data_IF_855049125547
#
_entry.id   IF_855049125547
#
_cell.length_a   1.000
_cell.length_b   1.000
_cell.length_c   1.000
_cell.angle_alpha   90.00
_cell.angle_beta   90.00
_cell.angle_gamma   90.00
#
_symmetry.space_group_name_H-M   'P 1'
#
loop_
_entity.id
_entity.type
_entity.pdbx_description
1 polymer ?
#
# COMPACT_ATOMS: atom_id res chain seq x y z
N UNK A 1 6.01 20.62 -26.99
CA UNK A 1 6.98 20.93 -26.55
C UNK A 1 7.08 20.63 -24.90
N UNK A 2 7.81 20.13 -24.79
CA UNK A 2 8.26 19.37 -23.41
C UNK A 2 7.46 20.26 -22.20
N UNK A 3 7.23 19.65 -21.57
CA UNK A 3 7.17 20.87 -20.34
C UNK A 3 8.13 21.15 -19.33
N UNK A 4 8.30 22.53 -19.53
CA UNK A 4 9.32 23.30 -18.75
C UNK A 4 9.16 22.57 -17.06
N UNK A 5 11.05 22.11 -16.89
CA UNK A 5 11.21 21.71 -15.84
C UNK A 5 10.73 22.28 -14.44
N UNK A 6 10.60 21.78 -13.68
CA UNK A 6 9.86 22.87 -12.36
C UNK A 6 10.85 22.16 -11.58
N UNK A 7 11.15 23.39 -10.73
CA UNK A 7 12.18 23.45 -9.09
C UNK A 7 11.27 23.71 -7.96
N UNK A 8 11.31 22.83 -7.12
CA UNK A 8 10.29 23.10 -6.18
C UNK A 8 11.73 23.76 -4.96
N UNK A 9 12.01 24.77 -4.12
CA UNK A 9 12.89 25.27 -3.52
C UNK A 9 12.59 25.56 -2.09
N UNK A 10 14.02 25.59 -1.20
CA UNK A 10 13.29 25.91 0.03
C UNK A 10 12.30 25.34 0.87
N UNK A 11 12.51 24.30 0.72
CA UNK A 11 11.62 23.29 1.41
C UNK A 11 12.07 23.03 2.83
N UNK A 12 10.85 23.44 3.93
CA UNK A 12 12.10 23.40 5.12
C UNK A 12 12.95 21.91 5.79
N UNK A 13 12.33 20.87 5.64
CA UNK A 13 12.95 19.88 5.24
C UNK A 13 12.37 19.15 4.30
N UNK A 14 13.38 18.76 3.10
CA UNK A 14 13.30 17.70 1.87
C UNK A 14 13.76 16.48 2.49
N UNK A 15 12.93 15.51 2.99
CA UNK A 15 12.91 13.86 3.35
C UNK A 15 13.44 13.23 1.80
N UNK A 16 14.49 12.45 1.57
CA UNK A 16 15.23 12.76 0.52
C UNK A 16 14.64 10.75 0.69
N UNK A 17 14.83 10.18 1.40
CA UNK A 17 15.33 8.75 1.83
C UNK A 17 16.01 7.97 0.95
N UNK A 18 17.50 8.82 0.17
CA UNK A 18 18.46 8.78 -0.34
C UNK A 18 19.35 8.62 0.90
N UNK A 19 20.28 7.29 0.36
CA UNK A 19 21.30 6.63 1.76
C UNK A 19 22.30 6.74 0.69
N UNK A 20 23.43 6.37 2.27
CA UNK A 20 24.43 6.23 1.11
C UNK A 20 24.99 5.39 0.46
N UNK A 21 23.94 4.30 -0.33
CA UNK A 21 24.31 2.97 -0.38
C UNK A 21 24.22 2.74 -2.01
N UNK A 22 25.02 1.87 -2.35
CA UNK A 22 24.98 1.12 -3.32
C UNK A 22 23.61 0.87 -4.42
N UNK A 23 23.25 1.06 -5.52
CA UNK A 23 22.64 1.19 -6.00
C UNK A 23 22.27 -1.04 -6.55
N UNK A 24 20.98 -0.73 -6.37
CA UNK A 24 20.60 -2.35 -5.91
C UNK A 24 20.22 -2.93 -4.53
N UNK A 25 20.74 -1.88 -3.46
CA UNK A 25 20.61 -2.38 -2.19
C UNK A 25 18.73 -2.63 -1.81
N UNK A 26 18.73 -3.84 -0.95
CA UNK A 26 17.20 -4.13 -0.87
C UNK A 26 16.71 -3.17 0.30
N UNK A 27 15.30 -3.74 0.77
CA UNK A 27 14.66 -3.00 1.74
C UNK A 27 15.46 -2.43 2.99
N UNK A 28 15.21 -1.23 3.97
CA UNK A 28 15.55 -0.95 4.84
C UNK A 28 15.16 -1.91 5.76
N UNK A 29 16.34 -2.10 6.78
CA UNK A 29 15.74 -3.44 8.14
C UNK A 29 16.64 -2.52 9.19
N UNK A 30 15.59 -3.09 10.28
CA UNK A 30 16.30 -2.14 11.52
C UNK A 30 17.17 -0.92 11.51
N UNK A 31 17.98 -0.48 12.04
CA UNK A 31 18.42 0.63 11.97
C UNK A 31 18.20 1.70 11.06
N UNK A 32 18.63 1.07 9.53
CA UNK A 32 18.46 1.85 8.27
C UNK A 32 17.05 2.28 7.81
N UNK A 33 15.67 2.15 8.72
CA UNK A 33 14.65 2.69 8.87
C UNK A 33 14.53 4.01 9.33
N UNK A 34 15.88 4.35 9.72
CA UNK A 34 15.60 5.69 10.47
C UNK A 34 16.66 6.54 9.67
N UNK A 35 17.15 6.18 8.82
CA UNK A 35 17.91 7.07 7.87
C UNK A 35 17.34 8.10 6.56
N UNK A 36 16.87 8.90 6.99
CA UNK A 36 15.80 9.86 5.73
C UNK A 36 16.25 10.75 4.90
N UNK A 37 17.62 11.12 5.25
CA UNK A 37 18.30 11.26 3.97
C UNK A 37 17.55 12.90 4.22
N UNK A 38 17.76 13.73 5.42
CA UNK A 38 16.99 15.00 5.57
C UNK A 38 17.79 16.19 5.22
N UNK A 39 17.24 16.93 4.28
CA UNK A 39 18.12 18.60 3.36
C UNK A 39 17.38 19.34 4.36
N UNK A 40 17.73 20.41 4.91
CA UNK A 40 17.10 21.66 5.43
C UNK A 40 17.45 22.81 4.27
N UNK A 41 16.67 23.57 4.31
CA UNK A 41 16.34 24.22 3.08
C UNK A 41 16.93 23.58 1.53
N UNK A 42 16.24 22.21 1.33
CA UNK A 42 16.42 21.66 0.05
C UNK A 42 15.93 22.13 -1.08
N UNK A 43 16.18 21.61 -2.00
CA UNK A 43 15.97 21.74 -3.34
C UNK A 43 15.55 20.67 -3.92
N UNK A 44 14.54 20.26 -5.02
CA UNK A 44 14.33 19.18 -6.04
C UNK A 44 14.56 19.70 -7.24
N UNK A 45 14.99 19.61 -8.34
CA UNK A 45 15.03 19.76 -9.57
C UNK A 45 13.90 18.65 -10.73
N UNK A 46 12.99 18.76 -11.27
CA UNK A 46 12.21 17.49 -11.98
C UNK A 46 12.33 18.44 -13.57
N UNK A 47 12.25 17.06 -14.73
CA UNK A 47 12.31 17.64 -15.82
C UNK A 47 11.88 16.27 -16.31
N UNK A 48 11.20 16.43 -17.33
CA UNK A 48 10.60 15.21 -17.90
C UNK A 48 9.82 14.39 -16.63
N UNK A 49 9.17 14.50 -15.87
CA UNK A 49 8.60 13.85 -14.98
C UNK A 49 9.63 12.97 -14.26
N UNK A 50 10.47 12.95 -14.17
CA UNK A 50 11.53 12.69 -13.09
C UNK A 50 12.29 13.54 -12.46
N UNK A 51 13.15 13.02 -11.52
CA UNK A 51 13.73 14.08 -10.77
C UNK A 51 15.28 14.39 -11.28
N UNK A 52 15.93 14.88 -11.72
CA UNK A 52 16.86 15.45 -12.51
C UNK A 52 17.98 15.48 -11.11
N UNK A 53 17.88 16.40 -10.12
CA UNK A 53 18.61 16.57 -8.89
C UNK A 53 18.33 16.87 -7.63
N UNK A 54 18.41 16.69 -6.52
CA UNK A 54 18.30 17.01 -4.59
C UNK A 54 19.45 17.11 -4.31
N UNK A 55 19.01 18.15 -3.03
CA UNK A 55 19.99 18.92 -2.49
C UNK A 55 20.10 19.88 -1.55
N UNK A 56 21.09 20.53 -1.43
CA UNK A 56 20.92 21.78 -1.11
C UNK A 56 20.03 22.80 -1.89
N UNK A 57 19.13 24.22 -1.36
CA UNK A 57 18.50 24.91 -2.36
C UNK A 57 19.86 25.73 -3.26
N UNK A 58 20.76 26.40 -2.80
CA UNK A 58 21.55 27.05 -3.43
C UNK A 58 22.56 26.37 -4.11
N UNK A 59 22.37 25.19 -3.98
CA UNK A 59 23.17 23.80 -5.03
C UNK A 59 22.46 23.43 -6.28
N UNK A 60 21.13 23.43 -5.50
CA UNK A 60 20.39 22.66 -6.96
C UNK A 60 19.87 24.07 -8.06
N UNK A 61 19.75 25.00 -7.48
CA UNK A 61 20.02 26.88 -8.40
C UNK A 61 20.87 26.82 -9.38
N UNK A 62 21.78 26.57 -9.13
CA UNK A 62 23.51 26.41 -9.93
C UNK A 62 23.19 25.56 -11.06
N UNK A 63 22.43 24.46 -10.84
CA UNK A 63 22.21 23.51 -12.18
C UNK A 63 21.78 24.15 -13.55
N UNK A 64 22.45 23.64 -14.28
CA UNK A 64 21.70 24.54 -15.77
C UNK A 64 20.48 24.44 -16.15
N UNK A 65 19.60 23.44 -15.83
CA UNK A 65 17.95 23.46 -16.32
C UNK A 65 17.17 24.55 -15.36
N UNK A 66 17.80 24.67 -14.02
CA UNK A 66 17.26 25.14 -12.84
C UNK A 66 16.87 26.88 -13.67
N UNK A 67 17.61 27.15 -14.34
CA UNK A 67 17.54 28.71 -15.32
C UNK A 67 16.16 28.73 -15.79
N UNK A 68 15.77 27.44 -16.31
CA UNK A 68 14.22 27.73 -17.59
C UNK A 68 13.28 26.73 -16.83
N UNK A 69 13.77 26.75 -15.48
CA UNK A 69 12.46 26.12 -14.51
C UNK A 69 11.80 26.96 -14.00
N UNK A 70 10.23 26.72 -13.92
CA UNK A 70 9.36 27.09 -13.19
C UNK A 70 9.63 27.02 -11.94
N UNK A 71 10.01 27.69 -10.97
CA UNK A 71 10.29 28.23 -9.41
C UNK A 71 9.15 28.05 -8.48
N UNK A 72 9.18 27.33 -7.11
CA UNK A 72 7.99 26.83 -6.62
C UNK A 72 8.53 27.06 -5.40
N UNK A 73 8.23 28.21 -4.33
CA UNK A 73 9.32 27.93 -2.82
C UNK A 73 8.32 27.33 -2.38
N UNK A 74 8.73 26.17 -1.64
CA UNK A 74 8.44 25.53 -0.43
C UNK A 74 8.45 25.47 1.45
N UNK A 75 8.85 26.47 1.67
CA UNK A 75 9.49 27.11 2.68
C UNK A 75 8.69 26.61 3.97
N UNK A 76 7.53 26.43 3.68
CA UNK A 76 6.35 26.09 5.04
C UNK A 76 6.13 24.59 4.86
N UNK A 77 7.09 23.95 3.65
CA UNK A 77 6.77 22.06 3.87
C UNK A 77 7.65 21.11 4.45
N UNK A 78 7.29 19.97 4.89
CA UNK A 78 8.08 19.30 5.00
C UNK A 78 7.40 18.04 4.09
N UNK A 79 8.45 18.11 2.72
CA UNK A 79 8.36 17.37 1.20
C UNK A 79 9.14 16.73 1.50
N UNK A 80 8.11 15.43 1.10
CA UNK A 80 8.88 13.91 1.07
C UNK A 80 8.28 12.99 -0.01
N UNK A 81 8.84 11.83 -0.72
CA UNK A 81 8.18 11.05 -1.86
C UNK A 81 7.19 10.80 -1.62
N UNK A 82 6.20 10.43 -2.31
CA UNK A 82 5.02 10.00 -2.58
C UNK A 82 4.60 8.82 -1.46
N UNK A 83 3.63 8.95 -0.26
CA UNK A 83 3.51 7.43 -0.13
C UNK A 83 3.12 6.36 -1.13
N UNK A 84 3.99 5.26 -1.06
CA UNK A 84 3.48 3.57 -1.77
C UNK A 84 2.55 3.31 -0.93
N UNK A 85 1.74 3.08 -0.96
CA UNK A 85 0.66 2.10 -0.37
C UNK A 85 0.38 0.73 -0.98
N UNK A 86 1.17 0.12 -0.17
CA UNK A 86 1.38 -1.77 -0.65
C UNK A 86 -0.21 -2.23 -0.05
N UNK A 87 -0.41 -1.95 0.25
CA UNK A 87 -1.96 -2.97 0.12
C UNK A 87 -3.14 -2.42 0.74
N UNK A 88 -4.20 -2.47 -0.78
CA UNK A 88 -5.31 -2.32 -0.24
C UNK A 88 -6.33 -3.29 -1.30
N UNK A 89 -7.86 -2.96 -1.13
CA UNK A 89 -8.67 -3.73 -1.72
C UNK A 89 -10.07 -2.51 -2.22
N UNK A 90 -9.27 -1.77 -2.98
CA UNK A 90 -10.32 -0.30 -3.89
C UNK A 90 -11.35 -0.18 -3.99
N UNK A 91 -11.46 -1.69 -5.29
CA UNK A 91 -12.61 -1.80 -5.21
C UNK A 91 -13.74 -2.67 -5.10
N UNK A 92 -15.03 -2.18 -4.17
CA UNK A 92 -15.67 -2.70 -3.80
C UNK A 92 -17.01 -1.92 -3.93
N UNK A 93 -18.62 -2.19 -3.94
CA UNK A 93 -19.28 -1.74 -4.45
C UNK A 93 -20.37 -0.74 -3.68
N UNK A 94 -19.81 -0.96 -2.04
CA UNK A 94 -20.60 -0.28 -0.79
C UNK A 94 -20.29 -0.10 0.06
N UNK A 95 -20.28 0.61 1.04
CA UNK A 95 -20.00 1.04 2.71
C UNK A 95 -20.80 -0.43 3.44
N UNK A 96 -20.22 -0.68 4.54
CA UNK A 96 -20.88 -1.83 5.50
C UNK A 96 -21.32 -1.12 6.81
N UNK A 97 -21.68 0.08 6.83
CA UNK A 97 -22.42 1.12 7.83
C UNK A 97 -23.12 0.26 8.79
N UNK A 98 -23.92 -0.63 8.15
CA UNK A 98 -24.65 -1.33 9.28
C UNK A 98 -23.98 -2.38 9.47
N UNK A 99 -23.09 -3.19 9.42
CA UNK A 99 -22.33 -4.04 10.00
C UNK A 99 -21.48 -3.55 11.15
N UNK A 100 -20.45 -2.19 10.53
CA UNK A 100 -20.27 -1.73 11.64
C UNK A 100 -20.85 -0.85 13.08
N UNK A 101 -21.96 -0.47 12.90
CA UNK A 101 -23.21 0.12 14.15
C UNK A 101 -23.51 -1.51 14.81
N UNK A 102 -24.11 -2.84 14.41
CA UNK A 102 -23.83 -4.17 14.82
C UNK A 102 -22.86 -4.37 15.86
N UNK A 103 -21.58 -4.50 14.67
CA UNK A 103 -20.56 -4.52 15.98
C UNK A 103 -20.18 -3.63 17.09
N UNK A 104 -20.38 -2.91 17.19
CA UNK A 104 -19.90 -1.66 18.24
C UNK A 104 -21.08 -1.76 19.42
N UNK A 105 -22.59 -2.64 18.58
CA UNK A 105 -23.29 -2.51 19.32
C UNK A 105 -23.07 -4.09 20.15
N UNK A 106 -22.24 -4.51 19.98
CA UNK A 106 -22.14 -6.36 20.67
C UNK A 106 -21.85 -7.67 19.81
N UNK A 107 -22.54 -7.34 18.63
CA UNK A 107 -22.80 -8.21 17.42
C UNK A 107 -21.43 -9.23 17.64
N UNK A 108 -22.05 -10.51 17.58
CA UNK A 108 -21.02 -11.27 17.50
C UNK A 108 -20.47 -11.72 15.97
N UNK A 109 -19.61 -12.02 15.30
CA UNK A 109 -19.21 -12.26 13.72
C UNK A 109 -20.51 -13.20 13.34
N UNK A 110 -20.77 -14.44 13.84
CA UNK A 110 -21.41 -15.50 13.53
C UNK A 110 -22.96 -14.78 13.69
N UNK A 111 -23.31 -13.59 14.46
CA UNK A 111 -24.79 -13.00 14.27
C UNK A 111 -24.65 -12.51 13.18
N UNK A 112 -23.77 -11.50 12.78
CA UNK A 112 -23.48 -10.76 11.34
C UNK A 112 -23.55 -11.63 10.34
N UNK A 113 -22.94 -12.62 10.29
CA UNK A 113 -22.91 -13.41 9.27
C UNK A 113 -24.39 -14.10 8.97
N UNK A 114 -24.97 -14.52 10.20
CA UNK A 114 -26.39 -14.87 10.11
C UNK A 114 -27.01 -14.06 9.16
N UNK A 115 -27.39 -12.51 9.54
CA UNK A 115 -28.13 -11.61 9.50
C UNK A 115 -27.64 -11.21 7.40
N UNK A 116 -26.66 -11.79 6.94
CA UNK A 116 -26.05 -11.84 5.14
C UNK A 116 -25.07 -10.46 5.26
N UNK A 117 -24.35 -10.29 6.66
CA UNK A 117 -23.43 -9.08 6.53
C UNK A 117 -22.30 -9.71 6.41
N UNK A 118 -21.04 -9.89 6.75
CA UNK A 118 -19.76 -10.05 6.24
C UNK A 118 -18.86 -9.81 4.98
N UNK A 119 -17.91 -10.17 4.87
CA UNK A 119 -17.64 -10.27 2.96
C UNK A 119 -18.61 -10.42 2.42
N UNK A 120 -19.04 -11.86 2.71
CA UNK A 120 -20.25 -12.64 1.33
C UNK A 120 -20.78 -11.75 0.92
N UNK A 121 -21.34 -10.49 2.05
CA UNK A 121 -22.41 -9.39 1.74
C UNK A 121 -21.55 -8.43 0.28
N UNK A 122 -20.81 -8.13 0.36
CA UNK A 122 -19.28 -7.51 -0.18
C UNK A 122 -19.61 -8.17 -1.94
N UNK A 123 -19.27 -9.58 -1.35
CA UNK A 123 -19.23 -10.15 -2.47
C UNK A 123 -20.53 -10.29 -3.76
N UNK A 124 -21.52 -10.85 -2.65
CA UNK A 124 -22.93 -10.43 -3.53
C UNK A 124 -23.03 -9.32 -4.04
N UNK A 125 -23.18 -7.87 -3.28
CA UNK A 125 -23.18 -6.63 -3.66
C UNK A 125 -22.11 -6.61 -5.62
N UNK A 126 -20.95 -6.94 -4.87
CA UNK A 126 -20.07 -6.66 -6.28
C UNK A 126 -20.01 -7.26 -7.75
N UNK A 127 -20.80 -8.92 -7.33
CA UNK A 127 -20.90 -9.40 -8.55
C UNK A 127 -21.88 -8.84 -9.50
N UNK A 128 -23.35 -8.14 -8.62
CA UNK A 128 -24.36 -7.36 -9.04
C UNK A 128 -23.75 -5.85 -9.63
N UNK A 129 -22.98 -5.48 -9.29
CA UNK A 129 -22.32 -3.99 -9.43
C UNK A 129 -21.93 -3.80 -10.88
N UNK A 130 -22.72 -2.61 -11.39
CA UNK A 130 -22.02 -2.35 -12.97
C UNK A 130 -21.22 -2.16 -12.65
N UNK A 131 -19.74 -2.28 -13.81
CA UNK A 131 -18.29 -2.04 -13.69
C UNK A 131 -18.07 -0.37 -13.43
N UNK A 132 -18.89 0.49 -14.58
CA UNK A 132 -19.12 1.94 -14.15
C UNK A 132 -19.59 2.66 -13.17
N UNK A 133 -20.28 1.81 -12.37
CA UNK A 133 -20.26 2.44 -11.16
C UNK A 133 -19.11 2.13 -10.05
N UNK A 134 -18.56 0.96 -10.28
CA UNK A 134 -17.10 0.83 -9.42
C UNK A 134 -16.14 1.79 -10.21
N UNK A 135 -15.87 1.95 -11.14
CA UNK A 135 -14.92 2.88 -12.03
C UNK A 135 -15.36 4.15 -11.10
N UNK A 136 -16.52 4.79 -11.21
CA UNK A 136 -17.09 5.96 -10.53
C UNK A 136 -16.75 6.13 -9.10
N UNK A 137 -16.69 5.23 -8.51
CA UNK A 137 -16.55 5.25 -7.09
C UNK A 137 -14.70 4.97 -6.95
N UNK A 138 -14.16 4.37 -7.76
CA UNK A 138 -12.74 4.25 -7.65
C UNK A 138 -12.05 5.10 -7.85
N UNK A 139 -12.44 6.35 -9.04
CA UNK A 139 -11.82 7.31 -9.19
C UNK A 139 -11.88 8.30 -8.26
N UNK A 140 -13.11 8.48 -7.00
CA UNK A 140 -12.99 9.22 -5.82
C UNK A 140 -12.07 8.93 -4.85
N UNK A 141 -12.33 7.40 -4.51
CA UNK A 141 -10.89 7.10 -3.85
C UNK A 141 -9.73 7.35 -4.29
N UNK A 142 -9.28 7.38 -5.41
CA UNK A 142 -8.15 7.65 -5.51
C UNK A 142 -7.60 9.39 -5.83
N UNK A 143 -8.56 10.11 -5.69
CA UNK A 143 -8.45 11.28 -5.62
C UNK A 143 -7.87 11.91 -3.85
N UNK A 144 -9.19 11.15 -3.03
CA UNK A 144 -8.79 11.25 -1.71
C UNK A 144 -7.58 10.71 -1.07
N UNK A 145 -7.04 9.50 -2.02
CA UNK A 145 -5.55 8.95 -2.01
C UNK A 145 -4.20 9.86 -2.20
N UNK A 146 -4.88 10.87 -3.66
CA UNK A 146 -3.75 12.14 -3.69
C UNK A 146 -3.99 12.66 -2.79
N UNK A 147 -4.93 13.39 -2.31
CA UNK A 147 -4.97 14.74 -1.36
C UNK A 147 -4.17 14.28 -0.21
N UNK A 148 -4.00 12.89 0.20
CA UNK A 148 -3.52 12.76 1.56
C UNK A 148 -2.10 12.03 1.20
N UNK A 149 -1.26 12.31 -0.39
CA UNK A 149 -0.26 11.95 -0.09
C UNK A 149 0.84 10.93 -0.85
N UNK A 150 -0.61 10.08 -1.30
CA UNK A 150 -0.60 8.73 -2.06
C UNK A 150 -0.43 8.78 -3.30
N UNK A 151 0.38 8.40 -4.27
CA UNK A 151 1.30 8.47 -5.28
C UNK A 151 1.26 7.27 -6.04
N UNK A 152 1.33 5.56 -5.35
CA UNK A 152 1.48 4.87 -5.96
C UNK A 152 0.63 4.10 -4.68
N UNK A 153 -0.18 2.92 -5.51
CA UNK A 153 -0.64 1.95 -4.60
C UNK A 153 -0.97 0.38 -4.97
N UNK A 154 -0.90 -0.53 -4.59
CA UNK A 154 -1.49 -1.97 -4.50
C UNK A 154 -2.95 -1.76 -4.37
N UNK A 155 -3.64 -2.87 -5.35
CA UNK A 155 -5.18 -2.72 -5.29
C UNK A 155 -5.16 -4.69 -5.61
N UNK A 156 -6.16 -4.90 -4.40
CA UNK A 156 -6.33 -6.36 -4.79
C UNK A 156 -7.77 -6.84 -5.38
N UNK A 157 -8.26 -7.44 -6.26
CA UNK A 157 -9.25 -8.03 -6.29
C UNK A 157 -9.61 -8.91 -5.29
N UNK A 158 -11.09 -9.82 -4.98
CA UNK A 158 -10.72 -10.70 -3.76
C UNK A 158 -12.46 -10.59 -3.40
N UNK A 159 -13.03 -9.62 -3.99
CA UNK A 159 -14.82 -9.29 -3.56
C UNK A 159 -15.56 -10.25 -5.03
N UNK A 160 -15.19 -10.95 -5.62
CA UNK A 160 -15.64 -11.67 -6.76
C UNK A 160 -15.71 -12.75 -6.93
N UNK A 161 -15.03 -13.64 -6.33
CA UNK A 161 -14.36 -15.18 -5.78
C UNK A 161 -15.64 -16.04 -6.67
N UNK A 162 -15.36 -15.34 -8.35
CA UNK A 162 -15.68 -16.37 -9.37
C UNK A 162 -15.12 -16.00 -10.27
N UNK A 163 -14.62 -16.10 -11.83
CA UNK A 163 -13.83 -15.40 -12.85
C UNK A 163 -13.98 -14.84 -13.36
N UNK A 164 -15.46 -14.37 -13.29
CA UNK A 164 -16.30 -13.45 -14.20
C UNK A 164 -15.72 -12.00 -12.93
N UNK A 165 -16.15 -12.16 -12.02
CA UNK A 165 -16.27 -11.33 -11.48
C UNK A 165 -14.52 -10.33 -10.80
N UNK A 166 -13.88 -11.96 -10.52
CA UNK A 166 -12.47 -10.81 -10.67
C UNK A 166 -11.72 -10.55 -11.28
N UNK A 167 -12.00 -11.21 -12.76
CA UNK A 167 -11.83 -10.58 -14.31
C UNK A 167 -12.19 -9.14 -14.39
N UNK A 168 -13.81 -8.70 -13.90
CA UNK A 168 -14.07 -7.42 -13.49
C UNK A 168 -13.65 -6.38 -12.89
N UNK A 169 -13.03 -7.05 -11.37
CA UNK A 169 -12.68 -6.25 -10.87
C UNK A 169 -10.66 -5.68 -11.21
N UNK A 170 -10.14 -6.76 -11.84
CA UNK A 170 -9.08 -6.56 -12.29
C UNK A 170 -8.83 -5.67 -13.57
N UNK A 171 -9.98 -5.66 -14.43
CA UNK A 171 -10.89 -4.89 -15.47
C UNK A 171 -10.76 -3.30 -15.23
N UNK A 172 -11.12 -3.10 -14.27
CA UNK A 172 -12.07 -1.92 -13.57
C UNK A 172 -9.84 -1.19 -12.84
N UNK A 173 -9.60 -2.01 -12.33
CA UNK A 173 -7.88 -1.51 -11.99
C UNK A 173 -7.53 -0.99 -13.12
N UNK A 174 -7.00 -1.84 -14.08
CA UNK A 174 -6.10 -1.62 -15.09
C UNK A 174 -6.97 -0.05 -15.99
N UNK A 175 -8.33 -0.11 -15.64
CA UNK A 175 -8.90 0.96 -16.56
C UNK A 175 -8.77 2.10 -15.44
N UNK A 176 -8.73 1.90 -14.10
CA UNK A 176 -8.35 3.27 -13.33
C UNK A 176 -6.90 3.54 -13.38
N UNK A 177 -5.71 2.92 -13.44
CA UNK A 177 -4.78 3.04 -13.27
C UNK A 177 -4.18 3.64 -14.90
N UNK A 178 -4.97 3.47 -16.33
CA UNK A 178 -4.60 3.86 -17.14
C UNK A 178 -5.40 5.44 -17.51
N UNK A 179 -6.49 5.75 -16.82
CA UNK A 179 -7.17 7.06 -16.78
C UNK A 179 -6.66 7.99 -15.78
N UNK A 180 -6.36 7.49 -14.72
CA UNK A 180 -6.04 8.00 -13.79
C UNK A 180 -4.35 8.48 -13.33
N UNK A 181 -3.75 9.28 -12.81
CA UNK A 181 -2.40 10.25 -12.44
C UNK A 181 -1.63 8.98 -11.24
N UNK A 182 -2.39 8.02 -10.23
CA UNK A 182 -1.77 7.37 -9.57
C UNK A 182 -1.20 6.33 -10.16
N UNK A 183 -0.29 5.57 -9.73
CA UNK A 183 0.37 4.30 -10.56
C UNK A 183 -0.86 2.98 -9.45
N UNK A 184 -1.37 2.37 -10.31
CA UNK A 184 -2.00 1.23 -9.13
C UNK A 184 -1.28 -0.49 -9.99
N UNK A 185 -0.51 -1.02 -8.90
CA UNK A 185 -0.35 -2.21 -8.96
C UNK A 185 -1.41 -3.49 -8.61
N UNK A 186 -1.88 -4.58 -9.69
CA UNK A 186 -2.82 -4.75 -9.43
C UNK A 186 -2.57 -6.67 -9.22
N UNK A 187 -3.44 -7.05 -7.69
CA UNK A 187 -3.00 -8.17 -7.26
C UNK A 187 -4.18 -9.15 -7.76
N UNK A 188 -3.94 -10.51 -7.62
CA UNK A 188 -5.32 -11.15 -7.89
C UNK A 188 -5.32 -12.03 -7.12
N UNK A 189 -6.47 -11.57 -5.96
CA UNK A 189 -6.93 -12.69 -4.28
C UNK A 189 -8.12 -13.24 -4.69
N UNK A 190 -8.48 -14.35 -5.86
CA UNK A 190 -9.54 -15.36 -5.83
C UNK A 190 -9.44 -15.88 -4.50
N UNK A 191 -8.37 -15.92 -3.91
CA UNK A 191 -8.40 -16.61 -2.70
C UNK A 191 -8.66 -15.70 -1.19
N UNK A 192 -9.70 -15.12 -1.14
CA UNK A 192 -9.81 -14.34 -0.18
C UNK A 192 -10.74 -15.10 0.67
N UNK A 193 -11.75 -15.93 0.61
CA UNK A 193 -12.62 -16.41 1.18
C UNK A 193 -13.28 -17.44 0.47
N UNK A 194 -13.42 -18.43 1.10
CA UNK A 194 -14.37 -19.42 0.21
C UNK A 194 -15.65 -18.98 -0.14
N UNK A 195 -15.97 -19.14 -1.42
CA UNK A 195 -17.76 -18.66 -1.54
C UNK A 195 -18.76 -19.35 -0.92
N UNK A 196 -19.75 -18.93 -1.36
CA UNK A 196 -21.16 -19.99 -0.74
C UNK A 196 -21.14 -21.22 -1.43
N UNK A 197 -20.82 -21.07 -2.38
CA UNK A 197 -21.53 -22.41 -3.94
C UNK A 197 -20.10 -23.29 -3.62
N UNK A 198 -19.12 -22.81 -2.73
CA UNK A 198 -18.07 -23.87 -2.39
C UNK A 198 -18.32 -24.28 -0.52
N UNK A 199 -19.31 -23.84 -0.14
CA UNK A 199 -19.06 -24.11 1.33
C UNK A 199 -18.98 -25.95 1.40
N UNK A 200 -17.99 -26.44 2.37
CA UNK A 200 -17.55 -27.20 2.66
C UNK A 200 -17.04 -28.53 1.58
N UNK A 201 -16.70 -27.33 0.35
CA UNK A 201 -15.76 -28.05 -0.43
C UNK A 201 -14.83 -27.41 -1.12
N UNK A 202 -14.12 -26.77 -0.14
CA UNK A 202 -12.61 -25.70 -0.22
C UNK A 202 -11.33 -25.81 -1.17
N UNK A 203 -11.64 -27.41 -0.79
CA UNK A 203 -10.71 -27.96 -1.99
C UNK A 203 -10.82 -27.73 -3.78
N UNK A 204 -12.31 -28.13 -4.32
CA UNK A 204 -12.44 -28.23 -5.30
C UNK A 204 -12.73 -26.22 -5.64
N UNK A 205 -12.84 -25.47 -5.06
CA UNK A 205 -12.73 -24.17 -5.11
C UNK A 205 -10.98 -23.74 -4.99
N UNK A 206 -10.07 -24.73 -4.34
CA UNK A 206 -8.58 -24.36 -4.97
C UNK A 206 -8.41 -24.54 -5.95
N UNK A 207 -9.26 -25.97 -6.46
CA UNK A 207 -8.69 -26.74 -8.05
C UNK A 207 -9.16 -25.97 -8.83
N UNK A 208 -10.08 -25.13 -8.83
CA UNK A 208 -10.70 -24.31 -9.84
C UNK A 208 -9.64 -22.97 -9.95
N UNK A 209 -9.43 -22.59 -8.76
CA UNK A 209 -8.12 -21.29 -8.68
C UNK A 209 -7.23 -21.59 -9.51
N UNK A 210 -6.78 -22.75 -8.99
CA UNK A 210 -5.11 -23.17 -9.62
C UNK A 210 -5.76 -23.42 -11.05
N UNK A 211 -6.37 -24.35 -11.57
CA UNK A 211 -6.49 -24.93 -12.99
C UNK A 211 -7.67 -23.97 -14.06
N UNK A 212 -8.32 -23.10 -13.30
CA UNK A 212 -8.57 -22.35 -14.23
C UNK A 212 -8.63 -20.40 -13.96
N UNK A 213 -8.55 -20.54 -12.93
CA UNK A 213 -8.79 -18.74 -12.79
C UNK A 213 -7.29 -18.00 -12.88
N UNK A 214 -6.53 -18.36 -12.15
CA UNK A 214 -5.04 -18.12 -12.38
C UNK A 214 -4.52 -18.29 -13.92
N UNK A 215 -4.51 -19.08 -14.59
CA UNK A 215 -4.12 -19.05 -16.11
C UNK A 215 -4.96 -17.91 -17.03
N UNK A 216 -5.95 -17.87 -16.45
CA UNK A 216 -6.91 -17.12 -17.43
C UNK A 216 -6.59 -16.01 -17.06
N UNK A 217 -6.18 -15.19 -15.72
CA UNK A 217 -5.68 -14.06 -15.19
C UNK A 217 -4.56 -13.46 -15.40
N UNK A 218 -3.65 -14.57 -15.86
CA UNK A 218 -1.80 -14.15 -16.44
C UNK A 218 -1.94 -14.02 -17.30
N UNK A 219 -3.03 -14.98 -18.18
CA UNK A 219 -2.52 -14.96 -19.85
C UNK A 219 -3.51 -13.52 -20.37
N UNK A 220 -3.61 -13.13 -19.37
CA UNK A 220 -4.35 -11.84 -19.60
C UNK A 220 -3.99 -10.52 -19.39
N UNK A 221 -2.60 -11.12 -18.48
CA UNK A 221 -1.92 -9.91 -18.04
C UNK A 221 -2.48 -8.84 -16.98
N UNK A 222 -4.18 -9.54 -16.30
CA UNK A 222 -4.81 -8.53 -15.78
C UNK A 222 -3.87 -8.32 -14.22
N UNK A 223 -3.09 -8.90 -13.65
CA UNK A 223 -2.22 -8.60 -12.62
C UNK A 223 -1.08 -9.30 -12.13
N UNK A 224 -0.23 -8.36 -11.71
CA UNK A 224 1.12 -8.34 -11.18
C UNK A 224 1.20 -9.59 -10.11
N UNK A 225 0.21 -9.60 -9.17
CA UNK A 225 0.49 -10.43 -7.74
C UNK A 225 -0.74 -11.56 -7.92
N UNK A 226 -0.05 -12.61 -7.06
CA UNK A 226 -1.39 -13.52 -6.64
C UNK A 226 -1.14 -13.54 -5.39
N UNK A 227 -2.61 -13.32 -4.14
CA UNK A 227 -2.58 -13.03 -2.75
C UNK A 227 -3.50 -14.09 -2.05
N UNK A 228 -3.61 -14.42 -1.06
CA UNK A 228 -4.20 -15.71 0.00
C UNK A 228 -4.44 -15.18 0.94
N UNK A 229 -5.54 -15.18 1.23
CA UNK A 229 -5.99 -15.60 2.72
C UNK A 229 -5.44 -16.27 3.46
N UNK A 230 -4.66 -16.78 4.07
CA UNK A 230 -3.43 -17.31 4.64
C UNK A 230 -4.14 -17.59 6.22
N UNK A 231 -5.43 -18.00 6.29
CA UNK A 231 -5.75 -17.61 8.37
C UNK A 231 -6.94 -18.76 8.63
N UNK A 232 -7.26 -19.09 9.93
CA UNK A 232 -8.67 -19.30 10.70
C UNK A 232 -9.61 -18.80 9.66
N UNK A 233 -10.90 -19.63 9.07
CA UNK A 233 -11.60 -19.39 8.76
C UNK A 233 -11.56 -18.69 7.12
N UNK A 234 -10.50 -19.34 6.65
CA UNK A 234 -10.48 -18.95 5.29
C UNK A 234 -9.42 -20.53 4.19
N UNK A 235 -8.19 -19.96 4.22
CA UNK A 235 -7.15 -20.99 3.82
C UNK A 235 -6.02 -21.85 3.97
N UNK A 236 -6.32 -22.98 4.40
CA UNK A 236 -4.71 -23.79 5.19
C UNK A 236 -3.37 -23.41 4.36
N UNK A 237 -2.62 -23.75 4.86
CA UNK A 237 -1.00 -23.23 4.42
C UNK A 237 -0.80 -24.14 3.75
N UNK A 238 -1.86 -25.56 3.73
CA UNK A 238 -1.36 -26.58 2.29
C UNK A 238 -2.30 -25.88 1.43
N UNK A 239 -3.33 -25.45 1.34
CA UNK A 239 -4.26 -24.98 0.40
C UNK A 239 -3.42 -23.34 -0.54
N UNK A 240 -2.91 -22.48 0.20
CA UNK A 240 -2.16 -21.48 0.01
C UNK A 240 -0.59 -22.09 -0.50
N UNK A 241 -0.36 -23.14 -0.57
CA UNK A 241 1.29 -23.53 -1.43
C UNK A 241 0.35 -23.87 -2.45
N UNK A 242 -0.64 -24.21 -2.66
CA UNK A 242 -1.15 -25.21 -4.14
C UNK A 242 -1.19 -24.33 -4.66
N UNK A 243 -1.63 -22.82 -4.44
CA UNK A 243 -2.50 -21.67 -4.85
C UNK A 243 -1.40 -20.75 -5.78
N UNK A 244 -0.33 -20.50 -4.95
CA UNK A 244 0.54 -19.61 -4.98
C UNK A 244 2.06 -20.23 -5.54
N UNK A 245 1.96 -21.63 -5.70
CA UNK A 245 3.08 -22.50 -6.58
C UNK A 245 2.12 -22.35 -8.35
N UNK A 246 1.13 -22.54 -8.11
CA UNK A 246 0.67 -22.20 -9.83
C UNK A 246 0.85 -21.23 -10.01
N UNK A 247 0.35 -19.94 -9.22
CA UNK A 247 0.67 -18.37 -9.60
C UNK A 247 1.62 -18.12 -9.55
N UNK A 248 2.89 -18.95 -9.63
CA UNK A 248 4.58 -18.44 -9.73
C UNK A 248 4.37 -18.81 -11.02
N UNK A 249 3.90 -19.74 -11.07
CA UNK A 249 3.96 -20.86 -12.39
C UNK A 249 3.76 -19.93 -13.83
N UNK A 250 2.54 -19.24 -13.46
CA UNK A 250 1.95 -18.36 -14.89
C UNK A 250 2.70 -17.19 -14.36
N UNK A 251 3.75 -17.02 -13.76
CA UNK A 251 4.01 -15.52 -14.09
C UNK A 251 3.51 -14.41 -12.69
N UNK A 252 2.82 -15.14 -11.90
CA UNK A 252 2.30 -14.39 -10.67
C UNK A 252 2.87 -14.24 -9.56
N UNK A 253 3.63 -12.96 -9.01
CA UNK A 253 4.40 -13.33 -8.08
C UNK A 253 3.16 -13.40 -6.39
N UNK A 254 3.94 -14.39 -5.41
CA UNK A 254 2.98 -14.57 -4.20
C UNK A 254 3.34 -13.72 -3.47
N UNK A 255 1.89 -13.11 -2.67
CA UNK A 255 1.71 -12.47 -1.49
C UNK A 255 0.88 -13.15 -0.72
N UNK A 256 1.00 -12.87 0.33
CA UNK A 256 0.17 -13.65 1.37
C UNK A 256 -0.61 -12.53 2.62
N UNK A 257 -1.62 -12.64 3.30
CA UNK A 257 -2.46 -12.15 4.14
C UNK A 257 -2.03 -13.20 5.40
N UNK A 258 -1.59 -13.53 6.36
CA UNK A 258 -1.19 -14.73 7.55
C UNK A 258 -1.10 -13.63 9.10
N UNK A 259 -1.43 -14.43 9.61
CA UNK A 259 -1.59 -14.30 11.25
C UNK A 259 -2.23 -12.94 11.74
N UNK A 260 -3.37 -13.13 10.95
CA UNK A 260 -4.12 -11.64 11.51
C UNK A 260 -5.35 -12.18 12.57
N UNK A 261 -5.90 -13.19 12.19
CA UNK A 261 -6.87 -13.76 13.30
C UNK A 261 -5.96 -14.93 14.53
N UNK A 262 -5.24 -15.89 13.93
CA UNK A 262 -4.92 -16.93 14.57
C UNK A 262 -2.96 -17.71 13.95
N UNK A 263 -2.97 -17.52 14.78
CA UNK A 263 -1.01 -18.39 14.29
C UNK A 263 -1.49 -19.74 13.74
N UNK A 264 -2.12 -19.67 11.98
CA UNK A 264 -2.00 -20.62 11.04
C UNK A 264 -0.48 -21.34 10.31
N UNK A 265 0.58 -20.38 10.41
CA UNK A 265 1.95 -20.63 10.06
C UNK A 265 1.76 -20.30 8.38
N UNK A 266 0.74 -19.17 8.04
CA UNK A 266 1.38 -18.42 6.72
C UNK A 266 2.39 -18.09 6.63
N UNK A 267 2.75 -17.02 7.70
CA UNK A 267 4.08 -16.32 7.86
C UNK A 267 5.36 -17.27 7.57
N UNK A 268 5.23 -18.61 8.13
CA UNK A 268 6.10 -19.95 8.05
C UNK A 268 6.45 -19.56 6.57
N UNK A 269 5.05 -19.95 5.56
CA UNK A 269 4.96 -20.27 4.12
C UNK A 269 5.76 -19.29 3.79
N UNK A 270 4.99 -18.09 3.95
CA UNK A 270 5.50 -16.90 2.96
C UNK A 270 6.44 -16.53 3.07
N UNK A 271 7.56 -16.97 4.09
CA UNK A 271 9.27 -16.60 4.41
C UNK A 271 10.09 -18.22 2.75
N UNK A 272 9.04 -19.52 3.41
CA UNK A 272 9.91 -20.43 2.41
C UNK A 272 9.47 -20.24 0.62
N UNK A 273 8.50 -19.87 0.86
CA UNK A 273 8.28 -19.57 -0.79
C UNK A 273 8.92 -18.10 -1.59
N UNK A 274 9.60 -17.44 -0.25
CA UNK A 274 10.01 -16.44 -0.62
C UNK A 274 9.34 -15.53 -1.91
N UNK A 275 7.87 -15.38 -0.65
CA UNK A 275 6.60 -13.97 -0.88
C UNK A 275 7.56 -12.66 -1.12
N UNK A 276 6.75 -11.68 -1.86
CA UNK A 276 7.14 -10.15 -2.01
C UNK A 276 6.75 -9.72 -0.95
N UNK A 277 5.62 -9.85 -0.18
CA UNK A 277 5.40 -9.88 1.25
C UNK A 277 4.50 -10.93 2.07
N UNK A 278 4.06 -11.02 3.32
CA UNK A 278 3.12 -11.28 4.02
C UNK A 278 2.77 -9.85 5.12
N UNK A 279 1.46 -9.71 4.95
CA UNK A 279 0.75 -8.56 5.30
C UNK A 279 -0.13 -9.18 6.64
N UNK A 280 -0.55 -8.07 7.19
CA UNK A 280 -1.09 -8.41 9.06
C UNK A 280 -0.39 -8.54 10.14
N UNK A 281 0.27 -9.89 10.53
CA UNK A 281 1.33 -10.32 10.99
C UNK A 281 0.70 -9.79 12.74
N UNK A 282 -0.43 -10.04 13.33
CA UNK A 282 -1.21 -9.73 14.51
C UNK A 282 -0.47 -10.48 15.39
N UNK A 283 -0.66 -12.08 14.96
CA UNK A 283 -0.63 -13.58 15.54
C UNK A 283 0.51 -13.92 15.77
N UNK A 284 1.50 -13.38 15.01
CA UNK A 284 3.17 -13.71 14.56
C UNK A 284 3.73 -13.91 16.42
N UNK A 285 4.79 -15.48 16.46
CA UNK A 285 5.42 -15.51 17.57
C UNK A 285 6.79 -15.03 17.22
N UNK A 286 7.69 -15.56 18.31
CA UNK A 286 9.13 -15.21 17.97
C UNK A 286 9.94 -15.85 17.03
N UNK A 287 9.32 -17.14 16.75
CA UNK A 287 10.23 -18.16 15.31
C UNK A 287 9.38 -18.12 14.09
N UNK A 288 8.78 -17.05 13.86
CA UNK A 288 8.04 -16.26 12.90
C UNK A 288 8.92 -15.32 12.35
N UNK A 289 9.25 -14.30 13.41
CA UNK A 289 9.98 -12.63 13.29
C UNK A 289 11.36 -13.59 12.77
N UNK A 290 11.89 -14.39 13.85
CA UNK A 290 13.51 -14.69 13.37
C UNK A 290 13.16 -15.22 11.82
N UNK A 291 12.42 -16.30 11.55
CA UNK A 291 12.37 -16.78 9.64
C UNK A 291 12.03 -15.02 8.97
N UNK A 292 11.41 -14.69 8.97
CA UNK A 292 10.70 -13.48 8.39
C UNK A 292 11.99 -12.43 7.94
N UNK A 293 12.56 -12.15 9.61
CA UNK A 293 13.78 -11.41 9.80
C UNK A 293 15.52 -11.85 8.31
N UNK A 294 15.32 -13.35 8.41
CA UNK A 294 16.33 -14.14 7.66
C UNK A 294 15.84 -14.30 6.04
N UNK A 295 14.27 -13.61 5.95
CA UNK A 295 14.12 -14.26 4.28
C UNK A 295 14.36 -12.56 3.61
N UNK A 296 13.62 -12.57 2.55
CA UNK A 296 13.73 -11.68 1.73
C UNK A 296 11.98 -10.53 1.67
N UNK A 297 11.19 -11.73 1.91
CA UNK A 297 9.96 -11.15 2.24
C UNK A 297 9.91 -10.00 3.08
N UNK A 298 8.84 -8.72 2.85
CA UNK A 298 8.57 -8.12 3.25
C UNK A 298 7.47 -8.20 4.59
N UNK A 299 7.22 -7.53 5.55
CA UNK A 299 6.43 -7.80 6.79
C UNK A 299 5.29 -6.38 6.17
N UNK A 300 4.40 -6.34 5.69
CA UNK A 300 3.32 -5.02 5.49
C UNK A 300 2.57 -5.42 6.99
N UNK A 301 2.55 -4.12 7.65
CA UNK A 301 1.85 -4.31 8.95
C UNK A 301 0.80 -3.08 9.01
N UNK A 302 -0.69 -3.56 8.90
CA UNK A 302 -1.94 -3.27 8.64
C UNK A 302 -2.51 -2.80 10.15
N UNK A 303 -2.18 -1.46 10.81
CA UNK A 303 -2.69 -1.29 11.69
C UNK A 303 -4.26 -0.65 11.99
N UNK A 304 -4.39 -0.19 10.65
CA UNK A 304 -5.85 0.42 10.24
C UNK A 304 -6.73 -0.65 11.09
N UNK A 305 -6.67 -1.90 10.22
CA UNK A 305 -8.06 -3.16 10.71
C UNK A 305 -7.64 -3.32 12.42
N UNK A 306 -6.93 -3.24 13.07
CA UNK A 306 -6.80 -3.37 14.63
C UNK A 306 -7.37 -2.62 14.98
N UNK A 307 -7.39 -1.25 14.52
CA UNK A 307 -8.01 0.19 15.13
C UNK A 307 -9.64 -0.03 15.09
N UNK A 308 -9.99 0.23 13.76
CA UNK A 308 -11.68 -0.09 13.37
C UNK A 308 -11.94 -1.39 13.95
N UNK A 309 -11.57 -2.48 13.93
CA UNK A 309 -12.01 -3.65 14.50
C UNK A 309 -12.24 -3.83 16.27
N UNK A 310 -11.71 -2.97 16.61
CA UNK A 310 -11.81 -2.15 18.63
C UNK A 310 -10.85 -3.30 19.21
N UNK A 311 -9.98 -3.80 18.70
CA UNK A 311 -8.87 -5.02 18.57
C UNK A 311 -7.82 -4.19 19.85
N UNK A 312 -7.05 -5.39 20.58
CA UNK A 312 -5.85 -4.62 21.18
C UNK A 312 -4.74 -4.90 20.82
N UNK A 313 -4.61 -6.13 19.96
CA UNK A 313 -3.44 -6.69 19.56
C UNK A 313 -3.09 -6.30 18.31
N UNK A 314 -1.91 -5.50 18.17
CA UNK A 314 -1.41 -4.87 17.34
C UNK A 314 -0.66 -5.97 16.83
N UNK A 315 0.38 -6.04 15.33
CA UNK A 315 1.11 -6.75 14.81
C UNK A 315 2.69 -6.13 15.44
N UNK A 316 3.81 -6.93 15.86
CA UNK A 316 4.95 -6.83 17.13
C UNK A 316 5.78 -5.94 15.88
N UNK A 317 5.88 -4.79 15.65
CA UNK A 317 6.86 -4.32 15.03
C UNK A 317 7.86 -3.92 14.98
N UNK A 318 7.93 -3.08 16.25
CA UNK A 318 9.39 -3.03 17.09
C UNK A 318 10.21 -4.54 17.31
N UNK A 319 9.34 -5.51 17.29
CA UNK A 319 10.22 -7.09 17.67
C UNK A 319 10.68 -7.33 16.09
N UNK A 320 10.31 -6.92 15.22
CA UNK A 320 10.12 -7.57 13.47
C UNK A 320 11.34 -6.51 13.24
N UNK A 321 11.42 -5.14 13.55
CA UNK A 321 12.21 -4.07 13.26
C UNK A 321 13.90 -4.88 13.65
N UNK A 322 13.83 -4.92 14.92
CA UNK A 322 14.99 -5.05 16.19
C UNK A 322 15.44 -6.42 15.34
N UNK A 323 14.51 -7.74 15.04
CA UNK A 323 14.76 -8.85 14.44
C UNK A 323 15.67 -8.82 12.96
N UNK A 324 15.31 -7.54 12.41
CA UNK A 324 15.92 -7.38 11.03
C UNK A 324 15.00 -7.35 9.46
N UNK A 325 13.63 -7.70 10.27
CA UNK A 325 12.67 -7.91 9.15
C UNK A 325 12.43 -6.79 8.39
N UNK A 326 12.34 -6.91 7.29
CA UNK A 326 12.10 -6.21 6.24
C UNK A 326 10.85 -5.34 6.59
N UNK A 327 10.45 -3.85 6.74
CA UNK A 327 8.75 -3.71 7.48
C UNK A 327 8.10 -2.81 6.68
N UNK A 328 7.13 -2.90 5.96
CA UNK A 328 6.42 -2.29 5.41
C UNK A 328 4.86 -1.44 6.24
N UNK A 329 4.20 -0.33 5.97
CA UNK A 329 2.77 0.00 5.86
C UNK A 329 1.62 0.08 4.94
N UNK A 330 0.58 -0.04 5.34
CA UNK A 330 -0.12 0.28 4.36
C UNK A 330 -1.81 0.21 5.10
N UNK A 331 -2.72 1.03 4.37
CA UNK A 331 -3.78 1.35 4.60
C UNK A 331 -4.91 -0.33 5.24
N UNK A 332 -4.96 -1.12 4.29
CA UNK A 332 -5.51 -1.71 4.34
C UNK A 332 -7.20 -0.89 3.78
N UNK A 333 -6.58 -0.62 2.77
CA UNK A 333 -8.01 0.40 2.41
C UNK A 333 -9.28 -0.67 1.63
N UNK A 334 -10.02 -1.05 2.75
CA UNK A 334 -11.36 -1.69 2.30
C UNK A 334 -13.16 -1.83 2.98
N UNK A 335 -13.31 -1.96 2.35
CA UNK A 335 -14.85 -1.92 3.07
C UNK A 335 -15.49 -2.56 4.25
N UNK A 336 -14.74 -2.95 5.46
CA UNK A 336 -15.02 -3.80 6.12
C UNK A 336 -13.87 -3.83 7.94
N UNK A 337 -13.11 -3.78 7.36
CA UNK A 337 -11.69 -3.98 8.16
C UNK A 337 -10.82 -2.69 8.32
N UNK A 338 -11.00 -1.94 7.13
CA UNK A 338 -9.90 -0.85 7.47
C UNK A 338 -10.39 0.39 6.02
N UNK A 339 -11.43 1.20 6.62
CA UNK A 339 -12.24 2.14 5.69
C UNK A 339 -11.37 3.46 5.99
N UNK A 340 -9.97 3.24 5.70
CA UNK A 340 -9.50 4.97 5.45
C UNK A 340 -8.25 4.60 4.67
N UNK A 341 -8.48 5.67 3.85
CA UNK A 341 -7.35 5.89 2.81
C UNK A 341 -5.74 6.95 3.25
N UNK A 342 -5.78 6.92 4.48
CA UNK A 342 -5.08 8.22 4.91
C UNK A 342 -3.80 7.40 5.38
N UNK A 343 -2.58 6.88 4.84
CA UNK A 343 -1.60 6.76 5.56
C UNK A 343 -1.26 7.82 6.01
N UNK A 344 -1.07 9.22 6.72
CA UNK A 344 -0.31 9.90 7.50
C UNK A 344 -1.25 9.09 9.26
N UNK A 345 -2.79 8.98 9.16
CA UNK A 345 -3.16 8.18 10.23
C UNK A 345 -2.50 6.50 10.63
N UNK A 346 -2.25 5.78 9.95
CA UNK A 346 -1.64 5.14 9.51
C UNK A 346 -0.21 4.74 10.23
N UNK A 347 0.81 6.02 9.62
CA UNK A 347 1.86 6.33 10.74
C UNK A 347 1.50 6.80 12.05
N UNK A 348 0.35 7.53 12.57
CA UNK A 348 0.10 7.72 13.64
C UNK A 348 -0.71 6.68 14.75
N UNK A 349 -0.98 5.70 14.12
CA UNK A 349 -1.49 4.42 14.53
C UNK A 349 0.29 3.59 14.62
N UNK A 350 1.07 3.50 13.70
CA UNK A 350 2.22 2.57 13.77
C UNK A 350 3.22 3.08 14.89
N UNK A 351 3.42 4.36 14.98
CA UNK A 351 3.71 5.17 16.10
C UNK A 351 3.31 5.23 17.77
N UNK A 352 1.66 5.17 18.07
CA UNK A 352 1.92 5.07 19.31
C UNK A 352 1.10 3.53 19.60
N UNK A 353 0.90 2.91 18.57
CA UNK A 353 0.11 1.45 18.87
C UNK A 353 1.56 0.40 18.47
N UNK A 354 2.20 0.46 17.86
CA UNK A 354 3.26 -0.46 17.38
C UNK A 354 4.55 -0.27 17.85
N UNK A 355 4.42 0.97 18.48
CA UNK A 355 6.32 1.49 18.84
C UNK A 355 7.21 1.56 17.72
N UNK A 356 6.52 2.60 16.62
CA UNK A 356 7.43 2.58 15.17
C UNK A 356 8.04 4.30 15.97
N UNK A 357 9.00 4.62 15.25
CA UNK A 357 9.63 6.01 15.27
C UNK A 357 9.07 6.73 14.18
N UNK A 358 8.95 8.16 13.97
CA UNK A 358 8.16 8.52 12.81
C UNK A 358 8.98 8.62 11.83
N UNK A 359 10.92 8.84 11.88
CA UNK A 359 11.35 8.03 10.47
C UNK A 359 11.27 6.70 10.19
N UNK A 360 11.04 5.57 10.86
CA UNK A 360 10.80 4.11 10.81
C UNK A 360 9.33 3.74 10.16
N UNK A 361 8.52 4.94 10.33
CA UNK A 361 7.15 4.53 10.10
C UNK A 361 6.79 5.41 8.52
N UNK A 362 7.76 6.18 8.34
CA UNK A 362 7.89 6.99 6.80
C UNK A 362 8.62 6.01 5.87
N UNK A 363 9.73 5.52 6.38
CA UNK A 363 10.07 4.79 5.02
C UNK A 363 9.53 3.52 5.04
N UNK A 364 8.81 2.90 6.04
CA UNK A 364 7.69 1.52 5.69
C UNK A 364 6.62 2.35 4.96
N UNK A 365 6.31 3.41 4.74
CA UNK A 365 5.43 3.76 4.00
C UNK A 365 6.19 4.41 2.25
N UNK A 366 7.02 4.67 2.40
CA UNK A 366 7.75 5.08 0.86
C UNK A 366 8.32 3.72 -0.03
N UNK A 367 9.57 3.67 0.90
CA UNK A 367 10.48 3.25 0.19
C UNK A 367 10.95 1.73 0.65
N UNK A 368 10.58 0.75 2.19
CA UNK A 368 9.92 -0.18 2.03
C UNK A 368 8.73 -0.69 1.42
N UNK A 369 7.73 0.23 1.25
CA UNK A 369 6.01 0.28 0.43
C UNK A 369 6.62 -0.17 -0.85
N UNK A 370 7.45 0.61 -1.52
CA UNK A 370 7.82 1.05 -3.13
C UNK A 370 8.63 -0.81 -3.31
N UNK A 371 9.50 -1.22 -2.34
CA UNK A 371 10.07 -2.68 -1.84
C UNK A 371 9.14 -3.56 -2.32
N UNK A 372 8.05 -3.66 -1.52
CA UNK A 372 6.74 -4.69 -1.43
C UNK A 372 6.01 -4.65 -2.64
N UNK A 373 6.27 -3.78 -3.19
CA UNK A 373 5.84 -3.63 -5.11
C UNK A 373 6.45 -3.87 -6.00
N UNK A 374 7.59 -4.38 -5.98
CA UNK A 374 8.79 -3.89 -6.63
C UNK A 374 9.07 -2.92 -7.33
N UNK A 375 8.47 -1.48 -7.25
CA UNK A 375 8.88 -0.05 -7.29
C UNK A 375 9.77 0.07 -6.89
N UNK A 376 10.44 -0.07 -5.97
CA UNK A 376 12.19 0.80 -5.23
C UNK A 376 12.93 1.52 -6.28
N UNK A 377 13.25 0.55 -7.46
CA UNK A 377 13.99 1.59 -8.82
C UNK A 377 13.24 2.54 -9.02
N UNK A 378 11.98 2.95 -9.47
CA UNK A 378 11.52 4.09 -9.71
C UNK A 378 10.68 5.01 -8.64
N UNK A 379 10.81 4.40 -7.40
CA UNK A 379 9.39 5.47 -6.57
C UNK A 379 9.98 5.03 -4.99
N UNK A 380 9.46 5.63 -3.89
CA UNK A 380 9.56 5.51 -2.61
C UNK A 380 11.36 6.37 -1.97
N UNK A 381 11.59 6.85 -2.66
CA UNK A 381 12.53 7.98 -2.74
C UNK A 381 12.80 8.73 -3.51
N UNK A 382 13.47 10.17 -2.98
CA UNK A 382 13.70 11.00 -3.70
C UNK A 382 15.30 11.14 -4.60
N UNK A 383 15.38 10.65 -5.29
CA UNK A 383 16.90 9.99 -6.34
C UNK A 383 17.12 10.43 -7.35
N UNK A 384 17.76 10.91 -7.87
CA UNK A 384 18.35 11.44 -9.20
C UNK A 384 17.64 10.54 -10.52
N UNK A 385 17.15 10.71 -11.69
CA UNK A 385 16.37 9.40 -12.14
C UNK A 385 15.16 8.97 -12.01
N UNK A 386 14.76 8.84 -10.73
CA UNK A 386 13.42 8.35 -10.10
C UNK A 386 12.27 9.00 -10.70
N UNK A 387 10.93 8.91 -10.73
CA UNK A 387 10.24 9.35 -10.83
C UNK A 387 9.72 10.20 -9.79
N UNK A 388 9.09 11.99 -10.37
CA UNK A 388 9.16 12.64 -9.26
C UNK A 388 7.39 12.69 -9.14
N UNK A 389 7.84 12.01 -7.96
CA UNK A 389 6.22 11.45 -7.20
C UNK A 389 6.67 11.64 -5.54
N UNK A 390 6.00 13.21 -5.24
CA UNK A 390 6.40 13.79 -3.92
C UNK A 390 4.88 14.04 -2.92
N UNK A 391 4.70 14.36 -2.15
CA UNK A 391 3.44 15.03 -1.34
C UNK A 391 4.48 16.14 0.06
N UNK A 392 3.73 17.09 -0.04
CA UNK A 392 4.19 18.19 0.77
C UNK A 392 3.20 18.61 2.00
N UNK A 393 3.52 18.97 3.00
CA UNK A 393 2.80 18.92 4.63
C UNK A 393 3.36 20.03 5.38
N UNK A 394 2.66 21.09 5.12
CA UNK A 394 2.40 22.03 6.01
C UNK A 394 2.70 22.06 7.10
N UNK A 395 3.89 21.78 7.64
CA UNK A 395 4.59 21.44 9.06
C UNK A 395 6.11 22.16 9.19
N UNK A 396 6.42 21.87 10.33
CA UNK A 396 7.65 22.36 10.38
C UNK A 396 8.69 21.18 10.99
N UNK A 397 8.42 20.21 11.04
CA UNK A 397 9.42 19.09 11.03
C UNK A 397 8.58 17.87 10.54
N UNK A 398 9.41 16.68 10.02
CA UNK A 398 8.45 15.48 9.84
C UNK A 398 8.14 14.47 10.82
N UNK A 399 8.53 14.87 11.53
CA UNK A 399 7.66 14.31 13.03
C UNK A 399 6.35 14.54 13.16
N UNK A 400 5.81 15.63 12.95
CA UNK A 400 4.64 16.40 13.49
C UNK A 400 3.85 15.54 12.40
N UNK A 401 4.32 15.04 11.14
CA UNK A 401 3.15 14.10 10.55
C UNK A 401 2.49 13.10 10.83
N UNK A 402 3.01 11.94 11.76
CA UNK A 402 2.04 10.99 12.73
C UNK A 402 1.64 11.61 14.52
N UNK A 403 2.37 13.04 14.45
CA UNK A 403 1.84 13.49 15.36
C UNK A 403 0.48 13.76 15.78
N UNK A 404 0.42 14.88 14.59
CA UNK A 404 -1.55 15.38 13.88
C UNK A 404 -2.14 14.33 14.11
N UNK A 405 -2.82 13.26 14.51
CA UNK A 405 -3.35 12.37 14.34
C UNK A 405 -5.05 12.93 13.77
N UNK A 406 -5.60 12.19 12.82
CA UNK A 406 -7.12 12.43 12.76
C UNK A 406 -7.49 13.53 11.76
N UNK A 407 -6.01 14.19 10.99
CA UNK A 407 -6.27 15.54 10.29
C UNK A 407 -5.46 15.11 9.00
N UNK A 408 -5.61 16.10 7.92
CA UNK A 408 -5.14 16.02 6.99
C UNK A 408 -4.29 17.40 6.86
N UNK A 409 -2.98 17.19 6.77
CA UNK A 409 -2.11 18.17 6.52
C UNK A 409 -1.25 18.24 5.04
N UNK A 410 -1.69 17.10 4.18
CA UNK A 410 -0.87 17.58 2.71
C UNK A 410 -1.73 18.46 2.47
N UNK A 411 -0.76 18.95 1.44
CA UNK A 411 -1.30 20.57 0.85
C UNK A 411 -1.24 20.24 -0.59
N UNK A 412 -0.28 19.01 -0.73
CA UNK A 412 0.40 18.99 -2.96
C UNK A 412 0.74 17.81 -2.64
N UNK A 413 0.43 17.11 -3.77
CA UNK A 413 0.67 15.93 -4.42
C UNK A 413 1.10 16.08 -5.62
N UNK A 414 2.57 15.43 -6.18
CA UNK A 414 2.69 15.40 -7.71
C UNK A 414 2.87 13.70 -7.65
N UNK A 415 2.45 13.64 -8.65
CA UNK A 415 3.02 12.57 -9.57
C UNK A 415 3.63 12.64 -11.03
N UNK A 416 4.45 12.30 -11.27
CA UNK A 416 5.79 12.21 -12.38
C UNK A 416 5.40 13.90 -12.66
N UNK A 417 5.98 14.83 -11.31
CA UNK A 417 6.14 16.50 -11.47
C UNK A 417 5.11 16.82 -11.75
N UNK A 418 3.56 16.39 -11.86
CA UNK A 418 2.40 17.22 -12.25
C UNK A 418 1.85 17.31 -10.93
N UNK A 419 0.99 18.18 -10.79
CA UNK A 419 -0.08 18.52 -9.32
C UNK A 419 -0.99 17.03 -9.79
N UNK A 420 -1.68 16.68 -9.20
CA UNK A 420 -2.71 15.39 -8.67
C UNK A 420 -3.20 15.73 -7.69
N UNK A 421 -2.86 16.69 -6.88
CA UNK A 421 -4.00 17.30 -5.60
C UNK A 421 -3.12 18.61 -5.03
N UNK A 422 -3.78 19.86 -5.30
CA UNK A 422 -2.97 21.01 -4.69
C UNK A 422 -3.85 22.25 -3.79
N UNK A 423 -4.06 21.83 -3.19
CA UNK A 423 -4.53 23.06 -2.17
C UNK A 423 -4.37 24.20 -1.81
N UNK A 424 -2.99 24.54 -2.69
CA UNK A 424 -2.56 25.78 -2.54
C UNK A 424 -2.51 26.59 -3.60
N UNK A 425 -3.37 26.55 -4.69
CA UNK A 425 -3.00 26.88 -6.31
C UNK A 425 -2.03 27.08 -6.47
N UNK A 426 -0.56 26.33 -6.35
CA UNK A 426 0.52 26.99 -6.19
C UNK A 426 1.28 26.10 -7.62
N UNK A 427 0.48 24.97 -8.16
CA UNK A 427 1.05 24.50 -9.42
C UNK A 427 -0.58 24.28 -10.42
N UNK A 428 -1.39 25.27 -10.13
CA UNK A 428 -1.61 25.76 -11.75
C UNK A 428 -1.02 26.64 -12.88
N UNK A 429 -1.15 26.62 -13.84
CA UNK A 429 -0.81 27.05 -15.12
C UNK A 429 -1.00 28.91 -14.86
#
# INVERSE_FOLDING_TARGET
>A
MPPRPLLITHCRQLVTLAGSRPEGSGPRRGRQLRELGIIRDGAVLISEGRIETVGPTRRVERHPLARQAEKISAREFVVLPGFVDSHTHLVFPSSRADEYEQRIAGATYEQIARRGGGILSTVKKLRRAPSQELLRQGRNWLAEFAAHGTTTLEAKSGYGLDLKSEIKILEVLHRLNREGPLEIVPTFLGAHVVPREYKKRSQAYVELLVRRMIPTIASRGLAEFCDVFCDHGAFTPAQARLILTAARVCGLEPRLHAEQLARTGGAHLAAQLHAVSVDHLERVKRDDIRRLARSSTICTLLPGPVFHLGKAAYAPARALIDAGAAVALATDFNPGTSPTVSMPMILSLACTQMRMTPAEAITAATFNGAHALRRADRVGSLEPGKQADLCAFELCDYREIPYYFGVNLCRWTLKRGQAIYDATGRFQP
#
